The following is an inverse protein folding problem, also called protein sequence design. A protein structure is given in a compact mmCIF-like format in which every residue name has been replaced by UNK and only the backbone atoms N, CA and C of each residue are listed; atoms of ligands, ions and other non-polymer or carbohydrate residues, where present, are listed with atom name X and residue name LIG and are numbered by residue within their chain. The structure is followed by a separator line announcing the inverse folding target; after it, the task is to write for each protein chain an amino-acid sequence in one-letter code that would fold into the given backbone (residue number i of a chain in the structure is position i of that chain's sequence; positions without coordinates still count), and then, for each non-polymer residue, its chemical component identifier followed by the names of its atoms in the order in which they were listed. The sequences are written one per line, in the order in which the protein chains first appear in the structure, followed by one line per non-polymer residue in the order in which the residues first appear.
data_IF_187588120111
#
_entry.id   IF_187588120111
#
_cell.length_a   1.000
_cell.length_b   1.000
_cell.length_c   1.000
_cell.angle_alpha   90.00
_cell.angle_beta   90.00
_cell.angle_gamma   90.00
#
_symmetry.space_group_name_H-M   'P 1'
#
loop_
_entity.id
_entity.type
_entity.pdbx_description
1 polymer ?
#
# COMPACT_ATOMS: atom_id res chain seq x y z
N UNK A 1 -0.95 -13.40 2.25
CA UNK A 1 -0.22 -11.95 3.24
C UNK A 1 -1.20 -12.05 4.10
N UNK A 2 -0.17 -12.21 5.24
CA UNK A 2 -0.94 -11.67 6.26
C UNK A 2 -0.72 -9.85 6.81
N UNK A 3 -2.14 -9.19 6.72
CA UNK A 3 -1.72 -7.79 7.30
C UNK A 3 -2.62 -7.45 8.19
N UNK A 4 -1.61 -6.99 9.16
CA UNK A 4 -2.07 -6.64 11.08
C UNK A 4 -3.68 -5.87 10.62
N UNK A 5 -4.04 -5.88 11.35
CA UNK A 5 -5.79 -4.91 11.52
C UNK A 5 -4.91 -3.29 11.56
N UNK A 6 -3.80 -3.07 12.32
CA UNK A 6 -3.41 -1.67 12.08
C UNK A 6 -2.87 -1.49 10.88
N UNK A 7 -2.70 -2.13 9.82
CA UNK A 7 -2.85 -1.79 8.40
C UNK A 7 -4.19 -1.17 7.97
N UNK A 8 -5.06 -1.47 8.44
CA UNK A 8 -6.55 -1.74 7.88
C UNK A 8 -6.95 -0.17 8.47
N UNK A 9 -7.37 0.94 7.69
CA UNK A 9 -7.62 2.53 8.46
C UNK A 9 -9.21 2.76 8.92
N UNK A 10 -9.95 1.13 8.36
CA UNK A 10 -11.31 1.09 8.92
C UNK A 10 -10.91 0.35 10.55
N UNK A 11 -9.95 -0.25 10.91
CA UNK A 11 -9.78 -1.38 12.20
C UNK A 11 -9.77 -0.01 13.33
N UNK A 12 -9.98 -0.84 14.38
CA UNK A 12 -9.95 -0.40 15.86
C UNK A 12 -8.85 -0.72 16.08
N UNK A 13 -7.94 0.05 16.68
CA UNK A 13 -6.39 0.01 17.25
C UNK A 13 -6.50 -0.19 18.78
N UNK A 14 -7.56 -0.60 19.05
CA UNK A 14 -7.47 -0.89 21.17
C UNK A 14 -6.65 -2.07 21.40
N UNK A 15 -6.69 -3.07 20.74
CA UNK A 15 -5.75 -3.92 20.73
C UNK A 15 -4.52 -3.77 20.85
N UNK A 16 -3.70 -2.84 20.43
CA UNK A 16 -2.39 -2.60 20.58
C UNK A 16 -1.99 -1.63 21.47
N UNK A 17 -3.27 -0.81 21.93
CA UNK A 17 -2.81 -0.47 23.06
C UNK A 17 -2.83 -1.15 24.22
N UNK A 18 -3.91 -2.11 24.61
CA UNK A 18 -3.77 -3.48 25.71
C UNK A 18 -2.36 -4.23 25.66
N UNK A 19 -1.95 -4.22 24.20
CA UNK A 19 -0.72 -5.01 24.28
C UNK A 19 0.32 -4.12 24.87
N UNK A 20 0.69 -2.76 24.72
CA UNK A 20 1.48 -1.96 25.52
C UNK A 20 1.08 -1.64 26.96
N UNK A 21 0.00 -1.35 27.00
CA UNK A 21 -0.32 -1.47 28.70
C UNK A 21 -0.12 -2.70 29.75
N UNK A 22 -0.43 -3.89 28.51
CA UNK A 22 0.29 -5.25 29.49
C UNK A 22 1.90 -5.28 29.62
N UNK A 23 2.29 -4.20 28.76
CA UNK A 23 3.78 -4.28 28.65
C UNK A 23 4.67 -5.27 27.73
N UNK A 24 3.58 -6.04 26.52
CA UNK A 24 4.08 -6.65 25.85
C UNK A 24 4.86 -5.95 24.72
N UNK A 25 6.54 -6.20 24.65
CA UNK A 25 7.32 -5.40 23.59
C UNK A 25 6.65 -6.24 21.99
N UNK A 26 6.54 -5.11 21.33
CA UNK A 26 6.13 -5.53 19.89
C UNK A 26 6.66 -4.66 18.85
N UNK A 27 6.58 -4.76 17.44
CA UNK A 27 6.97 -4.31 16.15
C UNK A 27 5.77 -4.46 15.57
N UNK A 28 5.86 -3.51 14.48
CA UNK A 28 4.48 -3.36 13.30
C UNK A 28 4.85 -3.39 12.11
N UNK A 29 4.82 -3.97 11.30
CA UNK A 29 5.56 -4.78 9.99
C UNK A 29 4.44 -4.24 8.52
N UNK A 30 4.23 -3.52 7.78
CA UNK A 30 3.85 -2.71 7.08
C UNK A 30 2.95 -1.94 7.44
N UNK A 31 1.83 -1.29 6.91
CA UNK A 31 0.75 -0.99 7.17
C UNK A 31 1.05 0.44 7.98
N UNK A 32 2.15 1.33 8.04
CA UNK A 32 1.83 2.31 9.32
C UNK A 32 0.94 3.27 9.60
N UNK A 33 0.43 3.17 11.00
CA UNK A 33 -0.51 3.97 11.41
C UNK A 33 -0.45 4.89 12.65
N UNK A 34 -0.47 6.05 12.21
CA UNK A 34 -0.37 7.35 13.86
C UNK A 34 -1.08 7.03 14.57
N UNK A 35 -2.41 6.19 14.69
CA UNK A 35 -2.91 5.94 15.76
C UNK A 35 -2.42 5.08 16.55
N UNK A 36 -1.50 3.83 16.50
CA UNK A 36 -0.76 2.94 17.41
C UNK A 36 0.73 3.66 17.89
N UNK A 37 0.86 3.62 19.07
CA UNK A 37 2.13 3.78 19.53
C UNK A 37 3.10 3.16 19.60
N UNK A 38 3.56 3.02 18.45
CA UNK A 38 4.82 1.49 18.53
C UNK A 38 5.86 2.03 17.77
N UNK A 39 7.09 0.85 17.64
CA UNK A 39 7.84 0.77 16.26
C UNK A 39 7.23 0.13 15.39
N UNK A 40 7.21 1.17 13.87
CA UNK A 40 7.13 0.41 12.90
C UNK A 40 8.08 0.36 11.70
N UNK A 41 7.91 -1.48 10.76
CA UNK A 41 9.16 -1.23 10.12
C UNK A 41 7.94 -1.22 8.31
N UNK A 42 8.14 -0.38 7.59
CA UNK A 42 7.51 -0.63 6.59
C UNK A 42 8.71 -0.15 4.78
N UNK A 43 8.22 -0.91 3.97
CA UNK A 43 8.63 0.10 2.44
C UNK A 43 7.90 1.21 2.70
N UNK A 44 8.85 1.78 1.47
CA UNK A 44 8.48 2.89 1.23
C UNK A 44 7.67 2.78 0.04
N UNK A 45 6.23 2.71 -0.19
CA UNK A 45 5.46 1.56 -0.89
C UNK A 45 5.26 3.00 -2.58
N UNK A 46 5.37 4.22 -2.08
CA UNK A 46 5.52 5.25 -3.08
C UNK A 46 6.33 5.29 -4.11
N UNK A 47 7.71 4.45 -3.64
CA UNK A 47 8.88 5.09 -3.90
C UNK A 47 9.19 3.30 -5.28
N UNK A 48 8.77 2.34 -4.17
CA UNK A 48 8.92 1.52 -4.76
C UNK A 48 7.63 1.18 -5.84
N UNK A 49 6.30 1.97 -6.49
CA UNK A 49 5.65 2.37 -7.54
C UNK A 49 6.52 2.81 -8.28
N UNK A 50 7.31 4.24 -8.01
CA UNK A 50 7.96 5.09 -8.52
C UNK A 50 8.81 4.04 -9.66
N UNK A 51 10.12 2.71 -8.67
CA UNK A 51 10.64 1.91 -9.37
C UNK A 51 10.05 1.12 -10.20
N UNK A 52 8.66 0.74 -9.90
CA UNK A 52 8.45 -0.17 -11.02
C UNK A 52 7.34 0.45 -12.31
N UNK A 53 7.29 1.70 -12.28
CA UNK A 53 6.48 2.19 -13.30
C UNK A 53 7.58 2.31 -14.32
N UNK A 54 8.62 3.50 -13.71
CA UNK A 54 10.00 3.40 -14.54
C UNK A 54 10.72 2.38 -15.54
N UNK A 55 10.81 1.16 -14.26
CA UNK A 55 11.27 0.33 -15.32
C UNK A 55 10.29 -0.07 -16.28
N UNK A 56 9.24 -0.30 -16.53
CA UNK A 56 8.28 -0.82 -17.37
C UNK A 56 8.02 0.74 -18.55
N UNK A 57 8.07 1.68 -17.98
CA UNK A 57 8.49 2.68 -19.03
C UNK A 57 9.87 2.70 -19.81
N UNK A 58 10.63 2.38 -19.28
CA UNK A 58 12.28 2.45 -19.64
C UNK A 58 12.12 1.07 -20.69
N UNK A 59 11.74 -0.22 -20.38
CA UNK A 59 11.16 -1.13 -21.72
C UNK A 59 10.39 -0.83 -22.55
N UNK A 60 9.70 0.07 -22.67
CA UNK A 60 8.75 1.09 -23.51
C UNK A 60 7.21 0.74 -23.39
N UNK A 61 7.09 0.56 -22.35
CA UNK A 61 5.32 0.14 -21.93
C UNK A 61 4.97 1.21 -21.79
N UNK A 62 3.85 1.10 -22.11
CA UNK A 62 2.69 2.64 -22.18
C UNK A 62 1.34 2.37 -21.75
N UNK A 63 0.83 1.13 -21.61
CA UNK A 63 -0.38 0.79 -20.86
C UNK A 63 -0.03 -0.35 -19.89
N UNK A 64 0.22 0.18 -18.35
CA UNK A 64 0.40 -0.38 -17.41
C UNK A 64 -0.65 -0.51 -16.27
N UNK A 65 -0.96 -1.91 -16.11
CA UNK A 65 -1.73 -1.90 -14.73
C UNK A 65 -1.56 -2.11 -13.54
N UNK A 66 -2.38 -1.72 -12.45
CA UNK A 66 -2.00 -1.87 -11.21
C UNK A 66 -3.24 -2.88 -10.57
N UNK A 67 -2.38 -4.03 -10.22
CA UNK A 67 -3.51 -5.16 -9.49
C UNK A 67 -2.93 -5.20 -7.61
N UNK A 68 -3.75 -4.48 -6.65
CA UNK A 68 -3.27 -4.59 -5.77
C UNK A 68 -4.72 -4.94 -5.07
N UNK A 69 -4.50 -5.20 -3.34
CA UNK A 69 -5.98 -5.78 -2.54
C UNK A 69 -6.82 -4.44 -2.09
N UNK A 70 -7.52 -5.12 -1.40
CA UNK A 70 -8.56 -3.95 -0.84
C UNK A 70 -8.26 -2.49 -0.93
N UNK A 71 -8.74 -1.35 -1.33
CA UNK A 71 -8.68 0.00 -1.22
C UNK A 71 -8.95 0.35 0.82
N UNK A 72 -8.40 -0.01 1.23
CA UNK A 72 -8.65 0.01 2.63
C UNK A 72 -7.02 -0.50 3.65
N UNK A 73 -6.57 -1.27 3.23
CA UNK A 73 -5.17 -1.32 3.70
C UNK A 73 -4.08 0.14 2.96
N UNK A 74 -3.26 0.75 4.43
CA UNK A 74 -2.30 1.44 4.25
C UNK A 74 -1.07 1.24 3.16
N UNK A 75 -0.84 0.15 2.86
CA UNK A 75 -0.06 -0.40 2.00
C UNK A 75 -0.63 -0.17 0.80
N UNK A 76 -1.92 -0.59 0.18
CA UNK A 76 -2.40 -0.07 -0.69
C UNK A 76 -2.69 1.04 -1.02
N UNK A 77 -3.19 1.97 -0.47
CA UNK A 77 -3.66 3.41 -0.36
C UNK A 77 -2.18 4.01 -0.99
N UNK A 78 -0.90 3.69 -0.50
CA UNK A 78 0.10 4.10 -0.76
C UNK A 78 1.25 3.69 -2.24
N UNK A 79 0.80 2.59 -2.42
CA UNK A 79 0.91 2.26 -3.56
C UNK A 79 0.25 2.72 -4.80
N UNK A 80 -1.26 3.05 -4.73
CA UNK A 80 -2.13 3.76 -5.67
C UNK A 80 -1.60 5.13 -5.57
N UNK A 81 -1.21 5.77 -4.56
CA UNK A 81 -0.82 7.19 -5.00
C UNK A 81 0.47 7.07 -5.13
N UNK A 82 1.67 6.05 -5.37
CA UNK A 82 2.87 6.51 -5.86
C UNK A 82 2.39 5.84 -7.33
N UNK A 83 1.69 5.09 -7.79
CA UNK A 83 1.67 4.89 -9.20
C UNK A 83 0.67 5.99 -9.97
N UNK A 84 -0.29 6.85 -9.35
CA UNK A 84 -0.97 7.53 -10.20
C UNK A 84 0.18 8.82 -10.07
N UNK A 85 0.77 9.08 -9.46
CA UNK A 85 2.05 10.38 -9.34
C UNK A 85 2.61 9.91 -10.49
N UNK A 86 3.48 8.74 -10.49
CA UNK A 86 4.41 8.26 -11.84
C UNK A 86 3.82 8.00 -12.56
N UNK A 87 2.84 7.50 -13.29
CA UNK A 87 1.86 7.48 -14.28
C UNK A 87 1.62 8.81 -14.81
N UNK A 88 1.35 9.50 -14.23
CA UNK A 88 1.12 11.04 -14.41
C UNK A 88 2.43 11.81 -14.65
N UNK A 89 3.60 11.36 -14.21
CA UNK A 89 4.97 11.89 -14.54
C UNK A 89 5.48 11.29 -16.08
N UNK A 90 5.58 10.62 -16.13
CA UNK A 90 5.79 9.54 -16.91
C UNK A 90 5.20 9.30 -18.63
N UNK A 91 4.06 9.27 -18.13
CA UNK A 91 3.12 8.99 -19.64
C UNK A 91 2.18 10.10 -19.75
N UNK A 92 2.03 11.00 -18.65
CA UNK A 92 1.09 12.10 -19.03
C UNK A 92 -0.41 11.92 -18.79
N UNK A 93 -0.98 10.72 -18.00
CA UNK A 93 -2.36 10.46 -18.37
C UNK A 93 -2.96 11.00 -17.01
N UNK A 94 -4.28 11.32 -17.17
CA UNK A 94 -4.84 12.25 -16.07
C UNK A 94 -5.56 11.05 -15.40
N UNK A 95 -5.61 12.06 -13.94
CA UNK A 95 -6.14 11.03 -12.45
C UNK A 95 -7.54 9.76 -12.89
N UNK A 96 -8.34 10.46 -13.98
CA UNK A 96 -9.42 9.33 -14.21
C UNK A 96 -8.90 8.14 -14.99
N UNK A 97 -7.63 8.18 -16.30
CA UNK A 97 -7.59 7.51 -17.29
C UNK A 97 -6.46 6.34 -16.10
N UNK A 98 -5.78 7.07 -15.36
CA UNK A 98 -5.03 6.04 -14.39
C UNK A 98 -5.78 5.36 -13.28
N UNK A 99 -7.17 5.54 -12.77
CA UNK A 99 -7.84 5.22 -11.66
C UNK A 99 -8.30 4.06 -12.95
N UNK A 100 -8.63 3.94 -14.12
CA UNK A 100 -9.40 3.17 -14.58
C UNK A 100 -8.53 1.68 -14.70
N UNK A 101 -7.27 1.97 -14.92
CA UNK A 101 -6.12 0.67 -14.58
C UNK A 101 -5.86 0.44 -13.57
N UNK A 102 -6.25 0.38 -12.29
CA UNK A 102 -6.21 -0.15 -10.93
C UNK A 102 -7.08 -1.28 -10.86
N UNK A 103 -7.01 -2.31 -10.69
CA UNK A 103 -7.78 -3.65 -10.15
C UNK A 103 -7.68 -3.90 -8.66
N UNK A 104 -8.92 -3.88 -8.32
CA UNK A 104 -8.45 -4.77 -6.87
C UNK A 104 -9.34 -6.08 -6.80
N UNK A 105 -8.10 -6.97 -6.16
CA UNK A 105 -8.90 -8.13 -6.23
C UNK A 105 -9.01 -8.23 -4.37
N UNK A 106 -9.41 -9.85 -4.03
CA UNK A 106 -9.42 -9.99 -2.60
C UNK A 106 -8.15 -10.68 -2.19
N UNK A 107 -7.02 -11.00 -1.51
CA UNK A 107 -6.39 -11.48 -0.58
C UNK A 107 -6.16 -13.20 -0.77
N UNK A 108 -6.43 -13.79 -1.99
CA UNK A 108 -6.54 -15.06 -1.94
C UNK A 108 -5.07 -16.18 -1.65
N UNK A 109 -5.67 -17.36 -0.92
CA UNK A 109 -3.82 -17.54 -0.41
C UNK A 109 -2.94 -18.44 -1.77
N UNK A 110 -3.72 -18.24 -3.20
CA UNK A 110 -2.86 -18.85 -4.28
C UNK A 110 -2.92 -17.53 -5.15
N UNK A 111 -3.17 -15.98 -4.17
CA UNK A 111 -3.04 -15.43 -4.77
C UNK A 111 -2.44 -14.02 -4.36
N UNK A 112 -1.64 -14.49 -3.14
CA UNK A 112 -0.81 -13.95 -2.03
C UNK A 112 -1.00 -14.66 -0.97
#
# INVERSE_FOLDING_TARGET
FVSGLHADTSADMQRYEQLRGQGVPFVLVNGFSAKVQAPFISPDDRAAMRLAVTHLVALGHTRIGLAVGPKRFVPVLRKIEGFHATMQEQLGLGPDEVEELIQHSLYTLEGG
#
